data_IF_383471699424
#
_entry.id   IF_383471699424
#
_cell.length_a   1.000
_cell.length_b   1.000
_cell.length_c   1.000
_cell.angle_alpha   90.00
_cell.angle_beta   90.00
_cell.angle_gamma   90.00
#
_symmetry.space_group_name_H-M   'P 1'
#
loop_
_entity.id
_entity.type
_entity.pdbx_description
1 polymer ?
#
# COMPACT_ATOMS: atom_id res chain seq x y z
N UNK A 1 -20.80 -21.86 -73.04
CA UNK A 1 -21.30 -20.59 -71.79
C UNK A 1 -21.12 -21.31 -70.52
N UNK A 2 -19.85 -20.66 -69.79
CA UNK A 2 -19.52 -20.75 -68.17
C UNK A 2 -20.55 -19.73 -67.70
N UNK A 3 -21.00 -20.14 -66.55
CA UNK A 3 -21.32 -19.19 -65.94
C UNK A 3 -20.37 -19.46 -64.56
N UNK A 4 -19.66 -17.59 -64.48
CA UNK A 4 -18.53 -17.38 -63.25
C UNK A 4 -20.29 -17.44 -62.09
N UNK A 5 -19.84 -18.27 -60.90
CA UNK A 5 -20.68 -17.87 -59.31
C UNK A 5 -19.26 -17.03 -58.94
N UNK A 6 -20.15 -15.79 -58.07
CA UNK A 6 -19.59 -14.65 -57.43
C UNK A 6 -19.44 -15.56 -56.10
N UNK A 7 -17.86 -14.99 -55.26
CA UNK A 7 -17.21 -15.90 -54.14
C UNK A 7 -17.97 -14.96 -52.83
N UNK A 8 -19.29 -14.69 -52.12
CA UNK A 8 -19.21 -13.70 -51.47
C UNK A 8 -18.26 -13.98 -50.41
N UNK A 9 -17.21 -12.72 -50.03
CA UNK A 9 -16.31 -12.56 -49.16
C UNK A 9 -16.94 -12.12 -47.78
N UNK A 10 -17.53 -12.92 -46.84
CA UNK A 10 -18.06 -12.33 -45.61
C UNK A 10 -17.07 -11.70 -45.39
N UNK A 11 -16.95 -10.41 -45.00
CA UNK A 11 -16.49 -9.34 -44.32
C UNK A 11 -16.82 -9.35 -42.36
N UNK A 12 -15.67 -9.97 -41.77
CA UNK A 12 -16.90 -10.57 -40.12
C UNK A 12 -16.93 -9.06 -39.82
N UNK A 13 -18.22 -8.59 -38.89
CA UNK A 13 -18.16 -6.90 -38.04
C UNK A 13 -17.04 -7.66 -36.87
N UNK A 14 -16.07 -6.13 -37.02
CA UNK A 14 -15.22 -6.50 -36.13
C UNK A 14 -15.71 -5.57 -34.68
N UNK A 15 -16.29 -6.78 -33.49
CA UNK A 15 -16.99 -6.40 -32.54
C UNK A 15 -16.03 -5.79 -31.72
N UNK A 16 -16.07 -4.47 -31.49
CA UNK A 16 -15.57 -3.36 -30.16
C UNK A 16 -15.27 -4.48 -29.52
N UNK A 17 -14.37 -4.90 -28.61
CA UNK A 17 -13.33 -5.59 -27.36
C UNK A 17 -14.66 -5.12 -26.44
N UNK A 18 -15.73 -6.22 -26.15
CA UNK A 18 -16.53 -5.46 -24.58
C UNK A 18 -15.59 -5.40 -23.86
N UNK A 19 -16.00 -4.04 -22.82
CA UNK A 19 -15.04 -3.99 -21.43
C UNK A 19 -14.73 -5.20 -20.73
N UNK A 20 -13.86 -5.78 -20.61
CA UNK A 20 -13.61 -6.61 -19.76
C UNK A 20 -14.32 -6.87 -18.11
N UNK A 21 -14.73 -7.37 -18.00
CA UNK A 21 -15.85 -7.31 -16.25
C UNK A 21 -14.62 -7.34 -15.27
N UNK A 22 -14.74 -6.43 -14.28
CA UNK A 22 -14.11 -6.46 -13.16
C UNK A 22 -14.48 -7.57 -12.68
N UNK A 23 -13.40 -8.10 -11.95
CA UNK A 23 -13.46 -9.53 -11.10
C UNK A 23 -13.57 -8.83 -9.72
N UNK A 24 -13.83 -9.73 -8.47
CA UNK A 24 -13.37 -9.42 -7.46
C UNK A 24 -12.49 -9.63 -7.09
N UNK A 25 -11.76 -10.48 -7.02
CA UNK A 25 -9.82 -10.39 -6.92
C UNK A 25 -9.07 -9.20 -7.83
N UNK A 26 -9.46 -9.09 -8.67
CA UNK A 26 -9.05 -7.54 -9.55
C UNK A 26 -9.27 -6.26 -8.69
N UNK A 27 -10.26 -6.32 -8.35
CA UNK A 27 -11.16 -5.18 -7.32
C UNK A 27 -10.47 -5.11 -6.10
N UNK A 28 -9.95 -6.05 -5.33
CA UNK A 28 -9.04 -5.73 -3.96
C UNK A 28 -8.01 -5.76 -4.30
N UNK A 29 -7.17 -6.28 -5.32
CA UNK A 29 -6.09 -6.35 -5.83
C UNK A 29 -5.43 -4.74 -6.18
N UNK A 30 -6.66 -3.73 -6.69
CA UNK A 30 -6.56 -2.30 -7.36
C UNK A 30 -6.52 -1.71 -5.72
N UNK A 31 -7.70 -2.06 -5.06
CA UNK A 31 -7.66 -1.24 -4.04
C UNK A 31 -6.00 -1.48 -3.53
N UNK A 32 -5.78 -2.25 -2.93
CA UNK A 32 -4.76 -2.42 -2.34
C UNK A 32 -3.24 -1.54 -2.85
N UNK A 33 -3.01 -1.90 -4.13
CA UNK A 33 -1.90 -1.17 -5.25
C UNK A 33 -2.27 -0.25 -5.05
N UNK A 34 -3.65 0.21 -5.56
CA UNK A 34 -3.66 1.88 -5.35
C UNK A 34 -2.78 2.65 -3.98
N UNK A 35 -3.58 1.96 -2.82
CA UNK A 35 -3.32 2.18 -1.30
C UNK A 35 -2.07 2.34 -1.33
N UNK A 36 -1.10 1.05 -1.75
CA UNK A 36 0.36 1.10 -1.23
C UNK A 36 1.05 2.52 -2.66
N UNK A 37 0.46 2.52 -3.41
CA UNK A 37 0.88 3.75 -4.23
C UNK A 37 0.86 5.42 -3.39
N UNK A 38 -0.48 5.05 -2.85
CA UNK A 38 -0.92 6.42 -2.81
C UNK A 38 0.02 7.13 -1.63
N UNK A 39 0.35 5.72 -0.33
CA UNK A 39 0.59 6.67 0.30
C UNK A 39 1.91 6.87 0.21
N UNK A 40 2.83 5.76 -0.57
CA UNK A 40 4.46 6.20 -1.13
C UNK A 40 4.09 7.71 -1.74
N UNK A 41 3.29 8.68 -2.27
CA UNK A 41 2.81 9.88 -2.80
C UNK A 41 2.86 10.85 -1.28
N UNK A 42 2.39 10.23 0.05
CA UNK A 42 2.35 11.10 0.85
C UNK A 42 0.66 11.53 0.83
N UNK A 43 -0.50 10.29 0.16
CA UNK A 43 -2.00 10.50 -0.20
C UNK A 43 -1.95 11.18 -1.20
N UNK A 44 -0.95 11.93 -2.23
CA UNK A 44 -0.80 12.59 -3.24
C UNK A 44 -1.78 12.12 -4.64
N UNK A 45 -1.81 12.85 -5.65
CA UNK A 45 -2.55 12.10 -6.77
C UNK A 45 -1.45 11.33 -7.72
N UNK A 46 -1.75 10.01 -8.05
CA UNK A 46 -1.45 9.60 -9.12
C UNK A 46 -1.05 10.50 -10.58
N UNK A 47 -0.06 10.35 -11.22
CA UNK A 47 0.48 10.57 -12.47
C UNK A 47 0.15 9.47 -13.58
N UNK A 48 0.19 9.96 -14.72
CA UNK A 48 0.03 8.52 -15.60
C UNK A 48 1.09 7.34 -15.35
N UNK A 49 2.40 7.45 -15.46
CA UNK A 49 3.13 6.15 -15.01
C UNK A 49 3.14 6.07 -13.90
N UNK A 50 2.62 6.39 -13.05
CA UNK A 50 1.96 6.17 -11.65
C UNK A 50 1.00 4.83 -11.56
N UNK A 51 -0.01 5.44 -12.34
CA UNK A 51 -1.27 4.33 -12.86
C UNK A 51 -0.69 3.12 -13.55
N UNK A 52 0.46 3.28 -14.28
CA UNK A 52 0.52 2.01 -15.49
C UNK A 52 1.78 0.88 -14.16
N UNK A 53 2.17 2.09 -13.40
CA UNK A 53 2.69 0.99 -12.36
C UNK A 53 2.24 -0.28 -11.55
N UNK A 54 0.59 0.82 -10.62
CA UNK A 54 -0.60 0.07 -10.52
C UNK A 54 -0.89 -1.03 -11.49
N UNK A 55 -1.21 -0.37 -12.45
CA UNK A 55 -1.95 -1.67 -13.54
C UNK A 55 -1.22 -3.05 -13.71
N UNK A 56 0.02 -2.68 -13.84
CA UNK A 56 1.21 -3.89 -13.84
C UNK A 56 1.06 -4.56 -12.13
N UNK A 57 1.07 -3.93 -11.09
CA UNK A 57 1.05 -4.45 -9.83
C UNK A 57 -0.36 -5.27 -10.01
N UNK A 58 -1.28 -4.97 -10.39
CA UNK A 58 -2.97 -5.85 -10.37
C UNK A 58 -2.61 -6.97 -11.36
N UNK A 59 -2.32 -6.58 -12.37
CA UNK A 59 -2.25 -7.69 -13.34
C UNK A 59 -1.04 -9.29 -12.53
N UNK A 60 0.43 -8.89 -12.21
CA UNK A 60 0.68 -9.69 -11.13
C UNK A 60 0.32 -10.10 -10.23
N UNK A 61 -0.64 -9.69 -9.37
CA UNK A 61 -1.29 -10.13 -8.51
C UNK A 61 -2.75 -10.89 -8.54
N UNK A 62 -2.54 -10.89 -9.96
CA UNK A 62 -3.53 -11.58 -10.46
C UNK A 62 -3.04 -13.26 -11.17
N UNK A 63 -1.97 -13.05 -11.37
CA UNK A 63 -1.10 -14.14 -11.85
C UNK A 63 -1.42 -13.68 -13.70
N UNK A 64 -1.40 -12.98 -14.27
CA UNK A 64 -1.49 -12.40 -15.49
C UNK A 64 0.13 -11.59 -16.00
N UNK A 65 0.60 -11.99 -17.38
CA UNK A 65 1.77 -12.14 -17.75
C UNK A 65 1.79 -10.24 -18.06
N UNK A 66 3.65 -9.84 -17.99
CA UNK A 66 3.42 -8.62 -17.93
C UNK A 66 2.55 -7.89 -19.34
N UNK A 67 3.33 -8.50 -20.25
CA UNK A 67 2.95 -8.19 -21.86
C UNK A 67 1.43 -8.04 -21.87
N UNK A 68 0.66 -8.58 -21.00
CA UNK A 68 -1.11 -8.96 -21.41
C UNK A 68 -2.09 -8.49 -19.90
N UNK A 69 -1.69 -6.94 -19.45
CA UNK A 69 -2.30 -7.11 -17.73
C UNK A 69 -3.81 -6.73 -19.04
N UNK A 70 -4.68 -7.68 -17.69
CA UNK A 70 -6.39 -7.57 -18.40
C UNK A 70 -6.70 -6.24 -18.50
N UNK A 71 -5.89 -5.01 -17.26
CA UNK A 71 -6.75 -3.83 -17.53
C UNK A 71 -5.60 -3.05 -17.43
N UNK A 72 -6.02 -1.64 -18.46
CA UNK A 72 -4.84 -0.49 -18.45
C UNK A 72 -5.14 -0.09 -17.30
N UNK A 73 -3.84 0.75 -17.34
CA UNK A 73 -3.98 1.69 -16.53
C UNK A 73 -5.15 2.81 -16.09
N UNK A 74 -5.68 3.59 -17.30
CA UNK A 74 -6.89 4.25 -17.31
C UNK A 74 -8.13 3.39 -16.95
N UNK A 75 -8.26 2.53 -17.28
CA UNK A 75 -9.43 1.35 -16.82
C UNK A 75 -9.21 1.16 -15.14
N UNK A 76 -7.91 1.25 -15.01
CA UNK A 76 -7.42 0.99 -13.15
C UNK A 76 -7.94 2.56 -12.50
N UNK A 77 -7.47 3.31 -13.08
CA UNK A 77 -8.17 4.98 -12.69
C UNK A 77 -9.21 5.42 -12.69
N UNK A 78 -9.85 4.61 -13.64
CA UNK A 78 -11.53 4.95 -13.27
C UNK A 78 -12.45 4.28 -12.27
N UNK A 79 -12.31 2.89 -12.94
CA UNK A 79 -12.59 1.98 -11.76
C UNK A 79 -11.91 2.19 -9.91
N UNK A 80 -11.04 3.00 -9.79
CA UNK A 80 -10.66 3.40 -8.74
C UNK A 80 -11.44 5.18 -7.98
N UNK A 81 -11.87 5.47 -9.53
CA UNK A 81 -12.66 6.87 -8.89
C UNK A 81 -13.79 6.09 -8.87
N UNK A 82 -14.42 5.38 -9.25
CA UNK A 82 -16.14 4.62 -8.78
C UNK A 82 -15.86 4.11 -7.69
N UNK A 83 -15.19 3.52 -7.53
CA UNK A 83 -14.71 3.31 -5.98
C UNK A 83 -14.96 3.99 -4.98
N UNK A 84 -13.81 5.27 -4.88
CA UNK A 84 -13.87 6.77 -4.69
C UNK A 84 -15.57 7.43 -3.90
N UNK A 85 -16.17 7.34 -5.12
CA UNK A 85 -17.39 8.20 -5.63
C UNK A 85 -18.53 7.45 -4.68
N UNK A 86 -18.65 5.66 -4.71
CA UNK A 86 -19.17 4.68 -4.51
C UNK A 86 -19.30 4.61 -2.95
N UNK A 87 -17.86 4.87 -2.16
CA UNK A 87 -17.58 4.86 -0.93
C UNK A 87 -18.20 6.63 0.35
N UNK A 88 -18.02 7.39 -1.03
CA UNK A 88 -18.44 8.83 -0.32
C UNK A 88 -19.96 9.02 -0.21
N UNK A 89 -20.76 8.08 -1.19
CA UNK A 89 -22.21 7.95 -1.24
C UNK A 89 -22.70 7.13 -0.19
N UNK A 90 -21.80 5.76 0.35
CA UNK A 90 -22.18 4.65 1.63
C UNK A 90 -22.26 5.33 2.45
N UNK A 91 -21.05 6.22 2.82
CA UNK A 91 -20.43 7.11 4.08
C UNK A 91 -21.44 8.17 4.67
N UNK A 92 -22.28 8.93 3.51
CA UNK A 92 -23.30 10.05 3.77
C UNK A 92 -24.83 9.00 3.57
N UNK A 93 -24.47 7.69 3.29
CA UNK A 93 -25.96 7.31 4.00
C UNK A 93 -25.89 6.27 5.06
N UNK A 94 -25.12 6.08 5.46
CA UNK A 94 -24.56 5.85 6.82
C UNK A 94 -24.75 6.77 8.14
N UNK A 95 -24.15 8.29 7.55
CA UNK A 95 -24.39 8.84 8.59
C UNK A 95 -25.88 9.77 9.09
N UNK A 96 -27.11 9.39 7.95
CA UNK A 96 -28.35 9.75 7.40
C UNK A 96 -28.86 9.20 8.37
N UNK A 97 -28.70 7.52 8.22
CA UNK A 97 -29.63 6.27 8.55
C UNK A 97 -29.14 5.85 10.13
N UNK A 98 -27.84 6.19 10.44
CA UNK A 98 -28.07 5.75 11.54
C UNK A 98 -27.77 4.06 11.64
N UNK A 99 -27.57 3.37 10.31
CA UNK A 99 -28.15 1.96 10.55
C UNK A 99 -26.31 0.71 10.11
N UNK A 100 -25.76 0.56 11.18
CA UNK A 100 -24.57 -0.19 10.97
C UNK A 100 -24.90 -1.33 9.59
N UNK A 101 -26.30 -2.01 9.55
CA UNK A 101 -26.51 -3.20 8.60
C UNK A 101 -26.06 -2.68 6.70
N UNK A 102 -26.13 -1.14 7.13
CA UNK A 102 -25.65 -0.13 5.21
C UNK A 102 -24.36 -0.42 5.05
N UNK A 103 -23.05 -0.61 6.38
CA UNK A 103 -21.98 -0.85 6.06
C UNK A 103 -21.57 -2.01 5.63
N UNK A 104 -22.17 -3.06 5.63
CA UNK A 104 -22.51 -4.46 5.16
C UNK A 104 -22.82 -4.65 3.65
N UNK A 105 -23.75 -4.38 3.17
CA UNK A 105 -23.75 -4.34 2.08
C UNK A 105 -23.10 -4.55 0.70
N UNK A 106 -22.15 -3.26 1.00
CA UNK A 106 -20.87 -3.25 0.01
C UNK A 106 -19.90 -3.89 0.75
N UNK A 107 -19.36 -4.94 -0.05
CA UNK A 107 -18.22 -5.74 0.08
C UNK A 107 -16.63 -5.11 0.09
N UNK A 108 -16.65 -3.92 -0.59
CA UNK A 108 -15.39 -3.07 -0.45
C UNK A 108 -15.15 -1.99 0.50
N UNK A 109 -16.68 -1.56 1.37
CA UNK A 109 -16.64 -0.56 1.89
C UNK A 109 -15.74 -0.21 3.00
N UNK A 110 -15.15 -1.51 3.87
CA UNK A 110 -14.68 -2.04 4.90
C UNK A 110 -12.75 -1.66 4.10
N UNK A 111 -12.61 -2.03 3.08
CA UNK A 111 -11.26 -1.72 2.47
C UNK A 111 -10.95 -0.43 1.92
N UNK A 112 -12.41 0.27 1.49
CA UNK A 112 -12.36 1.97 1.06
C UNK A 112 -12.45 3.07 2.20
N UNK A 113 -12.73 2.30 3.69
CA UNK A 113 -13.05 3.30 4.78
C UNK A 113 -11.43 3.46 5.01
N UNK A 114 -10.78 2.00 5.59
CA UNK A 114 -9.10 1.96 5.70
C UNK A 114 -8.26 2.46 4.99
N UNK A 115 -8.70 2.55 3.40
CA UNK A 115 -7.12 3.39 2.61
C UNK A 115 -7.83 4.75 3.26
N UNK A 116 -8.68 5.20 3.74
CA UNK A 116 -9.28 6.95 3.60
C UNK A 116 -8.26 6.98 5.27
N UNK A 117 -8.61 6.19 5.82
CA UNK A 117 -8.03 6.47 7.52
C UNK A 117 -7.04 6.16 7.26
N UNK A 118 -6.26 5.41 6.97
CA UNK A 118 -4.76 4.83 7.11
C UNK A 118 -5.02 4.17 8.17
N UNK A 119 -3.44 3.27 8.54
CA UNK A 119 -3.23 2.14 9.56
C UNK A 119 -3.89 2.84 10.65
N UNK A 120 -4.29 2.49 11.20
CA UNK A 120 -5.01 3.01 12.86
C UNK A 120 -4.23 2.52 13.79
N UNK A 121 -4.01 3.00 14.75
CA UNK A 121 -2.67 2.98 15.59
C UNK A 121 -3.30 1.17 16.43
N UNK A 122 -2.53 0.47 16.94
CA UNK A 122 -2.95 -1.13 17.26
C UNK A 122 -3.95 -0.70 18.22
N UNK A 123 -3.62 -0.07 19.02
CA UNK A 123 -4.85 0.19 20.35
C UNK A 123 -6.51 0.50 19.82
N UNK A 124 -6.64 0.97 18.75
CA UNK A 124 -7.87 0.68 18.26
C UNK A 124 -8.64 -0.41 17.80
N UNK A 125 -8.37 -1.31 17.53
CA UNK A 125 -8.87 -2.44 17.22
C UNK A 125 -10.09 -3.22 17.60
N UNK A 126 -10.97 -3.03 17.96
CA UNK A 126 -11.93 -4.03 18.49
C UNK A 126 -11.80 -5.27 18.38
N UNK A 127 -11.21 -5.96 19.37
CA UNK A 127 -11.16 -7.16 19.65
C UNK A 127 -12.53 -7.93 19.39
N UNK A 128 -12.45 -8.99 18.43
CA UNK A 128 -13.78 -9.38 18.12
C UNK A 128 -14.03 -10.67 19.21
N UNK A 129 -14.63 -10.50 20.45
CA UNK A 129 -14.57 -11.27 21.01
C UNK A 129 -15.65 -12.24 20.66
N UNK A 130 -15.48 -13.58 20.04
CA UNK A 130 -16.53 -14.72 20.02
C UNK A 130 -16.48 -15.06 21.10
N UNK A 131 -17.36 -15.31 21.81
CA UNK A 131 -18.09 -15.89 23.55
C UNK A 131 -19.45 -15.90 23.07
N UNK A 132 -20.63 -16.95 23.01
CA UNK A 132 -21.89 -17.14 23.45
C UNK A 132 -21.30 -17.48 24.92
N UNK A 133 -22.78 -17.26 25.55
CA UNK A 133 -23.43 -17.97 27.06
C UNK A 133 -24.10 -16.38 27.89
N UNK A 134 -25.29 -16.65 27.48
CA UNK A 134 -26.03 -16.96 28.01
C UNK A 134 -26.91 -16.34 29.27
N UNK A 135 -28.23 -15.90 29.13
CA UNK A 135 -29.48 -15.97 30.35
C UNK A 135 -29.10 -15.74 31.36
N UNK A 136 -29.60 -14.58 32.32
CA UNK A 136 -30.20 -14.76 33.43
C UNK A 136 -31.00 -13.48 33.87
N UNK A 137 -31.88 -13.68 34.73
CA UNK A 137 -33.07 -12.74 34.65
C UNK A 137 -32.84 -11.43 35.82
N UNK A 138 -33.66 -10.58 35.71
CA UNK A 138 -34.43 -9.74 36.71
C UNK A 138 -33.94 -8.65 37.60
N UNK A 139 -34.96 -7.73 37.53
CA UNK A 139 -35.12 -7.16 38.80
C UNK A 139 -35.08 -5.20 39.24
N UNK A 140 -36.29 -4.68 39.08
CA UNK A 140 -35.77 -3.06 38.98
C UNK A 140 -35.69 -2.77 40.58
N UNK A 141 -35.57 -1.63 41.21
CA UNK A 141 -35.60 -0.82 42.20
C UNK A 141 -34.79 0.89 42.02
N UNK A 142 -35.82 2.05 42.01
CA UNK A 142 -34.96 3.17 42.24
C UNK A 142 -35.26 3.48 43.62
N UNK A 143 -34.41 4.10 43.90
CA UNK A 143 -34.04 5.41 44.66
C UNK A 143 -34.44 4.80 46.31
N UNK A 144 -33.41 5.20 47.32
CA UNK A 144 -32.87 6.21 48.39
C UNK A 144 -31.33 5.97 48.77
N UNK A 145 -30.28 6.89 48.83
CA UNK A 145 -29.61 7.09 49.57
C UNK A 145 -28.38 8.48 49.11
N UNK A 146 -28.85 9.17 49.01
CA UNK A 146 -28.53 10.25 48.66
C UNK A 146 -27.48 10.92 50.38
N UNK A 147 -26.86 11.31 50.51
CA UNK A 147 -25.95 11.78 51.58
C UNK A 147 -25.59 10.85 52.63
N UNK A 148 -24.22 9.81 52.56
CA UNK A 148 -23.32 9.32 53.20
C UNK A 148 -22.50 8.70 52.61
N UNK A 149 -21.60 9.73 51.64
CA UNK A 149 -19.97 8.91 50.89
C UNK A 149 -19.33 10.04 50.59
N UNK A 150 -19.60 11.50 50.99
CA UNK A 150 -19.34 12.84 50.92
C UNK A 150 -18.04 13.42 51.91
N UNK A 151 -17.40 12.26 52.94
CA UNK A 151 -16.49 12.37 54.31
C UNK A 151 -15.69 11.41 54.60
N UNK A 152 -14.96 10.49 53.14
CA UNK A 152 -14.44 9.50 53.07
C UNK A 152 -12.73 9.95 52.35
N UNK A 153 -12.85 11.29 51.83
CA UNK A 153 -11.81 12.20 50.88
C UNK A 153 -10.81 12.68 51.89
N UNK A 154 -10.05 12.08 52.64
CA UNK A 154 -8.95 12.25 53.23
C UNK A 154 -7.85 11.19 54.43
N UNK A 155 -7.55 10.49 54.03
CA UNK A 155 -6.72 9.08 54.10
C UNK A 155 -5.95 8.16 53.21
N UNK A 156 -5.80 8.51 52.04
CA UNK A 156 -4.94 7.24 51.55
C UNK A 156 -4.07 8.11 50.20
N UNK A 157 -3.10 8.53 50.68
CA UNK A 157 -2.01 9.45 49.77
C UNK A 157 -0.60 9.39 49.55
N UNK A 158 -0.75 7.97 50.45
CA UNK A 158 1.00 7.56 49.98
C UNK A 158 1.37 6.34 49.43
N UNK A 159 0.64 5.66 49.06
CA UNK A 159 1.27 4.33 48.20
C UNK A 159 1.28 4.17 46.67
N UNK A 160 1.13 4.91 45.90
CA UNK A 160 0.66 4.91 44.77
C UNK A 160 1.79 5.86 43.64
N UNK A 161 2.65 6.39 44.49
CA UNK A 161 3.77 7.06 43.35
C UNK A 161 5.03 5.98 43.20
N UNK A 162 4.92 4.96 43.57
CA UNK A 162 6.11 4.04 42.82
C UNK A 162 5.89 3.08 41.84
N UNK A 163 4.70 2.28 41.85
CA UNK A 163 4.52 2.21 40.57
C UNK A 163 4.64 2.73 39.05
N UNK A 164 4.00 3.70 38.94
CA UNK A 164 4.11 4.92 37.64
C UNK A 164 5.30 4.59 37.07
N UNK A 165 6.17 5.23 37.89
CA UNK A 165 8.12 5.30 37.71
C UNK A 165 8.71 4.29 36.81
N UNK A 166 8.25 2.85 37.41
CA UNK A 166 8.60 1.63 36.75
C UNK A 166 8.23 1.48 35.26
N UNK A 167 6.41 1.67 35.37
CA UNK A 167 6.27 1.65 33.91
C UNK A 167 6.31 2.81 32.71
N UNK A 168 6.79 4.00 33.51
CA UNK A 168 7.44 4.88 32.58
C UNK A 168 9.01 4.94 31.93
N UNK A 169 9.56 3.63 33.07
CA UNK A 169 11.22 3.57 32.47
C UNK A 169 10.70 2.23 31.54
N UNK A 170 9.76 1.59 31.20
CA UNK A 170 9.42 0.67 30.49
C UNK A 170 8.99 1.50 28.89
N UNK A 171 8.36 2.08 28.86
CA UNK A 171 8.11 2.59 27.26
C UNK A 171 9.12 3.86 27.02
N UNK A 172 10.18 3.99 27.59
CA UNK A 172 11.15 5.02 27.47
C UNK A 172 12.23 4.35 26.87
N UNK A 173 12.72 2.47 27.56
CA UNK A 173 13.22 1.73 26.75
C UNK A 173 12.84 1.19 25.28
N UNK A 174 11.47 0.84 25.28
CA UNK A 174 11.26 0.55 24.29
C UNK A 174 11.09 1.17 22.72
N UNK A 175 11.01 2.35 23.12
CA UNK A 175 11.01 3.91 22.02
C UNK A 175 12.92 3.76 21.94
N UNK A 176 13.55 4.09 22.60
CA UNK A 176 14.67 3.66 22.39
C UNK A 176 15.44 2.33 21.25
N UNK A 177 15.00 1.79 21.82
CA UNK A 177 15.14 0.08 21.01
C UNK A 177 14.78 -0.04 19.80
N UNK A 178 13.41 0.59 19.67
CA UNK A 178 12.96 1.10 18.21
C UNK A 178 13.59 2.24 17.04
N UNK A 179 14.07 3.29 18.07
CA UNK A 179 15.11 4.23 17.63
C UNK A 179 15.94 3.36 17.14
N UNK A 180 16.86 2.90 17.43
CA UNK A 180 18.07 2.34 17.62
C UNK A 180 18.08 0.82 16.06
N UNK A 181 16.82 0.46 16.33
CA UNK A 181 16.26 -0.24 14.94
C UNK A 181 15.79 0.17 13.55
N UNK A 182 15.52 1.36 14.02
CA UNK A 182 15.34 2.18 12.65
C UNK A 182 16.76 2.65 12.33
N UNK A 183 17.77 3.25 12.70
CA UNK A 183 19.06 4.19 12.82
C UNK A 183 19.93 2.50 12.11
N UNK A 184 19.76 1.68 12.51
CA UNK A 184 20.34 0.66 12.11
C UNK A 184 19.52 0.01 10.82
N UNK A 185 18.51 0.20 10.12
CA UNK A 185 18.05 -0.18 8.96
C UNK A 185 18.74 0.80 7.58
N UNK A 186 18.28 2.01 8.56
CA UNK A 186 18.98 3.17 7.75
C UNK A 186 20.36 3.10 7.52
N UNK A 187 20.67 2.89 8.60
CA UNK A 187 22.51 2.39 8.12
C UNK A 187 22.91 1.40 6.93
N UNK A 188 22.40 0.38 7.15
CA UNK A 188 22.61 -0.96 6.73
C UNK A 188 22.41 -0.60 5.03
N UNK A 189 20.77 -0.06 4.67
CA UNK A 189 20.34 0.90 3.54
C UNK A 189 21.65 1.46 2.43
N UNK A 190 22.30 2.73 3.93
CA UNK A 190 23.32 3.46 3.37
C UNK A 190 24.92 2.65 2.24
N UNK A 191 24.83 1.25 3.53
CA UNK A 191 25.84 0.53 3.45
C UNK A 191 25.70 -0.17 1.66
N UNK A 192 24.12 -0.46 1.62
CA UNK A 192 24.26 -0.95 0.48
C UNK A 192 24.19 -0.14 -1.08
N UNK A 193 24.01 1.01 -0.45
CA UNK A 193 23.76 1.84 -1.54
C UNK A 193 25.21 2.48 -1.69
N UNK A 194 25.93 2.55 -0.53
CA UNK A 194 27.43 3.10 -1.08
C UNK A 194 28.31 1.86 -1.81
N UNK A 195 27.67 0.47 -1.63
CA UNK A 195 28.50 -0.48 -1.83
C UNK A 195 28.22 -0.99 -3.61
N UNK A 196 26.96 -0.57 -3.97
CA UNK A 196 26.56 -0.44 -5.11
C UNK A 196 26.96 0.14 -6.03
N UNK A 197 26.90 1.85 -5.70
CA UNK A 197 27.57 2.45 -5.85
C UNK A 197 29.63 2.50 -6.62
N UNK A 198 29.84 2.31 -5.56
CA UNK A 198 31.61 1.78 -5.86
C UNK A 198 31.58 0.84 -6.83
N UNK A 199 30.45 -0.06 -7.21
CA UNK A 199 31.02 -1.69 -8.06
C UNK A 199 30.74 -0.79 -9.25
N UNK A 200 29.71 0.00 -9.84
CA UNK A 200 29.20 1.17 -10.22
C UNK A 200 30.38 1.75 -10.99
N UNK A 201 31.03 2.76 -9.98
CA UNK A 201 32.09 3.42 -10.30
C UNK A 201 33.19 2.28 -10.75
N UNK A 202 33.61 1.49 -10.38
CA UNK A 202 34.64 0.30 -10.19
C UNK A 202 34.55 -0.31 -11.87
N UNK A 203 33.69 -0.61 -12.03
CA UNK A 203 33.43 -1.17 -13.62
C UNK A 203 33.54 0.01 -14.48
N UNK A 204 32.77 1.37 -14.14
CA UNK A 204 33.27 2.35 -15.25
C UNK A 204 34.84 2.59 -15.03
N UNK A 205 35.97 2.52 -13.85
CA UNK A 205 37.24 2.79 -14.13
C UNK A 205 37.97 1.66 -14.97
N UNK A 206 37.50 0.44 -15.00
CA UNK A 206 37.69 -0.50 -15.80
C UNK A 206 37.42 -0.22 -16.90
N UNK A 207 36.04 0.20 -17.49
CA UNK A 207 35.60 0.56 -18.91
C UNK A 207 36.77 1.53 -19.20
N UNK A 208 37.17 2.91 -18.70
CA UNK A 208 38.19 3.87 -18.99
C UNK A 208 39.26 3.70 -19.05
N UNK A 209 40.23 2.64 -18.12
CA UNK A 209 41.25 1.85 -18.41
C UNK A 209 41.42 0.82 -19.98
N UNK A 210 40.54 0.17 -20.05
CA UNK A 210 40.62 -0.73 -21.13
C UNK A 210 40.49 0.14 -22.09
N UNK A 211 39.26 1.53 -22.12
CA UNK A 211 39.60 3.01 -23.25
C UNK A 211 41.30 3.18 -23.96
N UNK A 212 41.42 3.95 -22.33
CA UNK A 212 42.84 4.08 -22.56
C UNK A 212 43.95 3.73 -23.03
N UNK A 213 44.74 1.96 -22.94
CA UNK A 213 44.92 0.79 -22.97
C UNK A 213 44.57 0.77 -24.37
N UNK A 214 43.88 0.81 -25.08
CA UNK A 214 43.40 0.86 -26.32
C UNK A 214 44.33 2.14 -27.13
N UNK A 215 44.04 3.14 -26.75
CA UNK A 215 44.53 4.59 -27.32
C UNK A 215 45.53 4.03 -27.55
N UNK A 216 46.15 3.92 -26.06
CA UNK A 216 47.79 3.82 -25.95
C UNK A 216 48.60 3.21 -26.49
N UNK A 217 48.17 1.50 -26.97
CA UNK A 217 48.41 0.82 -27.84
C UNK A 217 48.49 1.45 -29.65
N UNK A 218 47.54 2.14 -29.67
CA UNK A 218 47.20 2.93 -31.20
C UNK A 218 48.53 3.64 -31.41
N UNK A 219 48.02 4.84 -30.37
CA UNK A 219 50.00 6.15 -30.20
C UNK A 219 51.18 5.30 -30.24
N UNK A 220 51.28 4.58 -29.47
CA UNK A 220 52.85 3.55 -29.77
C UNK A 220 52.79 3.08 -30.71
N UNK A 221 52.26 2.66 -31.22
CA UNK A 221 52.30 1.66 -33.07
C UNK A 221 52.36 2.43 -33.86
N UNK A 222 51.78 3.92 -33.76
CA UNK A 222 52.12 5.07 -34.42
C UNK A 222 53.39 5.13 -34.37
N UNK A 223 53.87 5.68 -32.96
CA UNK A 223 55.21 6.61 -32.76
C UNK A 223 56.33 5.53 -33.28
N UNK A 224 56.29 4.33 -32.90
CA UNK A 224 56.94 3.29 -33.44
C UNK A 224 57.62 2.79 -35.32
N UNK A 225 56.25 3.55 -36.18
CA UNK A 225 56.07 3.85 -37.40
C UNK A 225 56.87 4.43 -37.79
N UNK A 226 57.22 6.02 -37.18
CA UNK A 226 57.28 7.22 -37.91
C UNK A 226 58.18 7.81 -36.95
N UNK A 227 59.02 7.28 -35.97
CA UNK A 227 59.93 7.57 -35.34
C UNK A 227 61.07 6.56 -35.24
N UNK A 228 61.11 5.90 -36.19
CA UNK A 228 62.35 5.01 -36.82
C UNK A 228 62.74 5.64 -37.93
N UNK A 229 62.85 6.88 -38.47
CA UNK A 229 63.70 7.35 -39.67
C UNK A 229 64.70 8.80 -39.24
#
# INVERSE_FOLDING_TARGET
MATDSPELTLSLPTKKPQPIPWTHQETINLIRAYQDKWYSLKRGPLRGSQWEEVAVVVAARCGYDYNHPSKTALQCRHKMEKLRQRHRSEKRRLTATSSVASSRSWQYFRLMDDLERGPLPISVRPLSHNHPISDDSDGAAARSRSIHNILNQKQRDETDEEEEDVMAKGLTAELRSFAERIIGLENMKMEMMKETERFRLEMENKRIRMILESQWRIVDSIGKAFGSS
#
